data_IF_072700385420
#
_entry.id   IF_072700385420
#
_cell.length_a   1.000
_cell.length_b   1.000
_cell.length_c   1.000
_cell.angle_alpha   90.00
_cell.angle_beta   90.00
_cell.angle_gamma   90.00
#
_symmetry.space_group_name_H-M   'P 1'
#
loop_
_entity.id
_entity.type
_entity.pdbx_description
1 polymer ?
#
# COMPACT_ATOMS: atom_id res chain seq x y z
N UNK A 1 16.52 1.82 3.61
CA UNK A 1 15.97 3.85 2.99
C UNK A 1 14.96 3.60 3.91
N UNK A 2 14.44 4.73 4.40
CA UNK A 2 12.88 5.17 5.16
C UNK A 2 12.92 5.71 3.49
N UNK A 3 11.49 5.07 3.38
CA UNK A 3 10.28 5.71 2.79
C UNK A 3 9.80 7.30 2.99
N UNK A 4 10.23 8.59 2.36
CA UNK A 4 9.53 9.72 2.84
C UNK A 4 8.74 9.52 2.66
N UNK A 5 7.44 10.04 3.64
CA UNK A 5 6.03 9.76 3.77
C UNK A 5 5.84 11.09 2.54
N UNK A 6 6.00 12.24 2.67
CA UNK A 6 6.54 13.66 1.65
C UNK A 6 6.27 13.09 0.28
N UNK A 7 7.42 12.16 -0.10
CA UNK A 7 7.50 11.42 -1.46
C UNK A 7 6.48 10.32 -1.54
N UNK A 8 5.54 9.86 -0.82
CA UNK A 8 4.47 8.62 -0.75
C UNK A 8 3.41 9.88 -1.15
N UNK A 9 3.22 10.58 -0.44
CA UNK A 9 1.97 11.46 -0.65
C UNK A 9 2.21 12.34 -2.21
N UNK A 10 2.56 12.68 -2.25
CA UNK A 10 3.43 13.42 -3.63
C UNK A 10 2.79 12.36 -4.91
N UNK A 11 3.08 11.53 -5.26
CA UNK A 11 3.30 10.21 -6.25
C UNK A 11 2.22 9.32 -5.69
N UNK A 12 1.51 9.15 -4.70
CA UNK A 12 0.44 8.38 -4.92
C UNK A 12 -0.86 8.60 -3.66
N UNK A 13 -0.90 9.97 -3.16
CA UNK A 13 -2.03 10.84 -3.10
C UNK A 13 -3.58 10.07 -3.39
N UNK A 14 -4.83 9.72 -3.12
CA UNK A 14 -5.91 9.13 -3.35
C UNK A 14 -5.81 7.37 -3.71
N UNK A 15 -4.44 7.25 -3.38
CA UNK A 15 -4.42 5.72 -3.45
C UNK A 15 -4.16 4.66 -2.73
N UNK A 16 -4.31 3.39 -2.99
CA UNK A 16 -3.98 2.35 -2.31
C UNK A 16 -2.86 2.42 -2.60
N UNK A 17 -1.64 2.17 -1.47
CA UNK A 17 -0.20 1.74 -1.85
C UNK A 17 -0.01 -0.04 -1.05
N UNK A 18 0.55 -0.65 -1.51
CA UNK A 18 0.70 -1.98 -1.20
C UNK A 18 2.56 -2.10 -1.00
N UNK A 19 2.84 -2.51 -0.25
CA UNK A 19 4.81 -2.20 0.06
C UNK A 19 4.93 -3.82 0.62
N UNK A 20 5.88 -4.21 0.15
CA UNK A 20 6.48 -5.93 0.66
C UNK A 20 6.41 -5.95 2.16
N UNK A 21 7.04 -5.05 3.25
CA UNK A 21 6.99 -4.89 4.81
C UNK A 21 6.55 -3.61 4.89
N UNK A 22 6.51 -2.90 6.39
CA UNK A 22 6.57 -1.84 6.67
C UNK A 22 7.23 -1.10 6.22
N UNK A 23 7.32 0.27 5.86
CA UNK A 23 9.02 0.92 5.02
C UNK A 23 9.66 -0.21 4.08
N UNK A 24 8.67 -1.04 3.53
CA UNK A 24 9.44 -1.34 2.58
C UNK A 24 9.44 -0.91 1.15
N UNK A 25 9.58 -1.80 0.09
CA UNK A 25 9.24 -1.15 -1.42
C UNK A 25 8.44 -0.63 -1.88
N UNK A 26 7.16 0.06 -2.48
CA UNK A 26 5.60 -0.03 -3.35
C UNK A 26 6.16 -1.24 -4.02
N UNK A 27 5.39 -2.15 -4.24
CA UNK A 27 5.06 -3.33 -5.05
C UNK A 27 3.71 -2.88 -5.71
N UNK A 28 2.35 -2.22 -5.39
CA UNK A 28 1.54 -1.94 -6.45
C UNK A 28 0.93 -0.75 -6.13
N UNK A 29 0.08 -0.13 -6.50
CA UNK A 29 -0.58 0.87 -6.02
C UNK A 29 -1.94 1.49 -6.75
N UNK A 30 -2.76 1.57 -6.43
CA UNK A 30 -4.26 1.98 -6.54
C UNK A 30 -5.17 2.62 -6.14
N UNK A 31 -6.04 3.69 -6.85
CA UNK A 31 -7.12 4.67 -6.15
C UNK A 31 -8.15 3.30 -5.84
N UNK A 32 -8.36 2.25 -6.45
CA UNK A 32 -9.35 0.90 -5.87
C UNK A 32 -7.84 -0.31 -5.08
N UNK A 33 -8.51 -0.38 -4.11
CA UNK A 33 -7.87 -1.26 -3.35
C UNK A 33 -7.67 -3.15 -4.31
N UNK A 34 -8.84 -3.67 -4.28
CA UNK A 34 -8.89 -4.63 -5.11
C UNK A 34 -7.97 -4.81 -6.13
N UNK A 35 -7.84 -4.10 -7.35
CA UNK A 35 -6.92 -3.50 -8.37
C UNK A 35 -5.83 -3.69 -7.91
N UNK A 36 -5.46 -3.08 -6.53
CA UNK A 36 -3.50 -2.78 -6.41
C UNK A 36 -2.87 -4.92 -5.92
N UNK A 37 -4.44 -5.05 -5.12
CA UNK A 37 -4.04 -6.27 -4.70
C UNK A 37 -3.71 -7.25 -5.85
N UNK A 38 -4.36 -7.03 -6.93
CA UNK A 38 -4.29 -8.37 -7.60
C UNK A 38 -3.16 -8.02 -8.57
N UNK A 39 -2.26 -6.55 -8.84
CA UNK A 39 -1.35 -6.47 -9.31
C UNK A 39 -0.26 -6.90 -8.25
N UNK A 40 -0.22 -6.45 -7.05
CA UNK A 40 0.50 -7.46 -6.02
C UNK A 40 0.70 -8.74 -5.98
N UNK A 41 -0.38 -9.41 -6.44
CA UNK A 41 -0.38 -10.78 -6.57
C UNK A 41 0.09 -11.26 -7.83
N UNK A 42 -0.14 -10.80 -8.90
CA UNK A 42 0.22 -11.00 -9.87
C UNK A 42 2.22 -10.98 -9.87
N UNK A 43 2.59 -10.31 -9.42
CA UNK A 43 4.10 -9.56 -9.13
C UNK A 43 4.52 -10.90 -7.69
N UNK A 44 3.83 -11.85 -7.44
CA UNK A 44 4.33 -12.61 -6.40
C UNK A 44 4.04 -12.28 -4.79
N UNK A 45 3.43 -11.22 -4.64
CA UNK A 45 3.32 -10.85 -3.07
C UNK A 45 1.79 -11.19 -2.65
N UNK A 46 1.99 -11.88 -1.62
CA UNK A 46 0.79 -13.03 -1.15
C UNK A 46 0.00 -12.06 0.45
N UNK A 47 1.01 -11.41 1.33
CA UNK A 47 0.64 -11.06 2.34
C UNK A 47 1.70 -9.40 1.90
N UNK A 48 1.47 -8.31 1.34
CA UNK A 48 1.34 -6.75 1.21
C UNK A 48 0.97 -5.85 2.01
N UNK A 49 1.66 -5.30 2.72
CA UNK A 49 1.32 -4.21 3.82
C UNK A 49 0.47 -2.84 2.95
N UNK A 50 -0.48 -3.04 3.20
CA UNK A 50 -1.36 -1.72 2.69
C UNK A 50 -1.68 -0.32 2.99
N UNK A 51 -1.23 0.58 2.81
CA UNK A 51 -1.26 1.85 3.40
C UNK A 51 -2.45 2.55 2.33
N UNK A 52 -3.58 3.16 3.03
CA UNK A 52 -4.02 4.79 2.12
C UNK A 52 -3.32 5.91 2.56
N UNK A 53 -2.97 6.46 1.26
CA UNK A 53 -2.68 7.64 1.10
C UNK A 53 -3.49 8.60 0.90
N UNK A 54 -3.78 9.63 1.81
CA UNK A 54 -4.37 10.70 1.67
C UNK A 54 -4.34 11.98 1.12
N UNK A 55 -5.16 12.46 0.45
CA UNK A 55 -4.75 13.52 -0.39
C UNK A 55 -4.49 14.90 -0.07
N UNK A 56 -4.72 15.32 1.29
CA UNK A 56 -4.36 16.35 2.26
C UNK A 56 -5.09 16.01 3.53
N UNK A 57 -3.64 16.30 4.13
CA UNK A 57 -3.63 15.74 6.16
C UNK A 57 -2.57 14.98 6.16
N UNK A 58 -3.04 14.35 7.05
CA UNK A 58 -2.36 13.29 7.99
C UNK A 58 -2.59 12.07 7.84
N UNK A 59 -1.30 11.67 7.21
CA UNK A 59 -1.44 9.62 7.07
C UNK A 59 -1.54 8.65 7.73
N UNK A 60 -2.87 8.24 7.56
CA UNK A 60 -3.39 7.11 8.83
C UNK A 60 -2.93 5.42 7.91
N UNK A 61 -1.99 5.03 8.94
CA UNK A 61 -0.94 3.75 8.59
C UNK A 61 -2.05 3.04 9.30
N UNK A 62 -3.01 1.80 8.29
CA UNK A 62 -3.68 0.96 9.34
C UNK A 62 -2.99 -0.58 8.57
N UNK A 63 -2.81 -0.85 9.72
CA UNK A 63 -2.09 -3.06 10.11
C UNK A 63 -3.34 -3.44 9.59
N UNK A 64 -3.70 -4.25 8.23
CA UNK A 64 -4.86 -5.32 7.75
C UNK A 64 -4.40 -6.34 7.98
N UNK A 65 -4.58 -6.97 9.08
CA UNK A 65 -3.97 -8.57 8.66
C UNK A 65 -5.07 -9.41 8.30
N UNK A 66 -5.42 -9.92 6.53
CA UNK A 66 -6.04 -10.70 6.18
C UNK A 66 -5.88 -12.09 6.54
N UNK A 67 -6.39 -12.67 7.31
CA UNK A 67 -6.89 -14.15 7.54
C UNK A 67 -7.67 -15.08 6.23
N UNK A 68 -6.75 -15.63 5.68
CA UNK A 68 -7.32 -16.29 4.53
C UNK A 68 -7.70 -17.48 5.70
N UNK A 69 -9.52 -17.53 5.43
CA UNK A 69 -10.24 -18.66 5.85
C UNK A 69 -9.49 -19.90 4.61
N UNK A 70 -8.90 -20.96 5.42
CA UNK A 70 -9.18 -22.56 4.29
C UNK A 70 -10.20 -23.03 4.09
#
# INVERSE_FOLDING_TARGET
MKISYAKLQKKYSGMYVLSDKPDGKVVAASRNLGKAFKEAEKKGYKLPVVQYVEPEGTIAIYEVKISLRK
#
